data_IF_657639932432
#
_entry.id   IF_657639932432
#
_cell.length_a   1.000
_cell.length_b   1.000
_cell.length_c   1.000
_cell.angle_alpha   90.00
_cell.angle_beta   90.00
_cell.angle_gamma   90.00
#
_symmetry.space_group_name_H-M   'P 1'
#
loop_
_entity.id
_entity.type
_entity.pdbx_description
1 polymer ?
#
# COMPACT_ATOMS: atom_id res chain seq x y z
N UNK A 1 13.04 14.57 -14.34
CA UNK A 1 11.90 13.44 -14.17
C UNK A 1 10.75 13.54 -12.89
N UNK A 2 9.51 13.57 -12.80
CA UNK A 2 8.89 14.18 -11.80
C UNK A 2 9.01 12.56 -10.68
N UNK A 3 8.99 12.97 -9.65
CA UNK A 3 9.09 12.17 -8.23
C UNK A 3 7.73 11.61 -7.98
N UNK A 4 7.56 10.25 -7.91
CA UNK A 4 6.24 9.44 -7.65
C UNK A 4 5.70 10.27 -6.05
N UNK A 5 4.60 10.54 -5.71
CA UNK A 5 4.32 10.70 -4.50
C UNK A 5 2.64 10.29 -4.22
N UNK A 6 2.78 9.74 -2.63
CA UNK A 6 1.55 9.47 -2.25
C UNK A 6 0.80 10.71 -1.62
N UNK A 7 -0.54 10.56 -1.96
CA UNK A 7 -1.40 11.57 -1.94
C UNK A 7 -2.79 10.77 -0.85
N UNK A 8 -3.10 10.15 -1.28
CA UNK A 8 -4.35 8.99 -0.59
C UNK A 8 -4.10 7.13 -0.43
N UNK A 9 -4.44 6.58 0.09
CA UNK A 9 -4.81 5.13 0.30
C UNK A 9 -6.10 4.75 0.56
N UNK A 10 -7.03 3.99 -0.33
CA UNK A 10 -8.39 3.61 -0.21
C UNK A 10 -8.62 2.47 -0.59
N UNK A 11 -9.17 1.28 0.69
CA UNK A 11 -9.35 1.68 1.70
C UNK A 11 -7.99 1.40 2.47
N UNK A 12 -7.77 2.77 3.81
CA UNK A 12 -6.55 2.65 4.54
C UNK A 12 -6.67 1.65 5.39
N UNK A 13 -7.17 0.31 5.37
CA UNK A 13 -7.34 -0.64 6.57
C UNK A 13 -7.81 -1.73 5.72
N UNK A 14 -7.05 -2.75 6.64
CA UNK A 14 -7.63 -4.01 6.39
C UNK A 14 -7.03 -5.58 7.51
N UNK A 15 -7.52 -6.52 6.94
CA UNK A 15 -7.02 -7.58 7.61
C UNK A 15 -5.88 -8.05 7.58
N UNK A 16 -5.06 -8.40 8.72
CA UNK A 16 -3.99 -9.00 8.74
C UNK A 16 -3.51 -10.19 7.91
N UNK A 17 -4.53 -10.81 7.52
CA UNK A 17 -4.49 -11.98 6.71
C UNK A 17 -3.92 -11.50 4.88
N UNK A 18 -3.97 -10.27 4.78
CA UNK A 18 -3.67 -9.82 3.34
C UNK A 18 -4.73 -10.04 2.61
N UNK A 19 -4.42 -9.73 1.27
CA UNK A 19 -5.33 -9.93 0.06
C UNK A 19 -6.52 -9.17 -0.23
N UNK A 20 -6.57 -7.58 0.21
CA UNK A 20 -7.68 -7.07 0.16
C UNK A 20 -7.08 -5.75 -1.03
N UNK A 21 -7.65 -5.68 -1.97
CA UNK A 21 -7.49 -4.74 -3.23
C UNK A 21 -7.25 -3.21 -2.53
N UNK A 22 -6.18 -2.42 -2.48
CA UNK A 22 -6.07 -1.28 -2.02
C UNK A 22 -5.74 -0.25 -3.25
N UNK A 23 -6.11 0.89 -3.22
CA UNK A 23 -6.00 1.72 -4.84
C UNK A 23 -5.35 3.11 -3.44
N UNK A 24 -3.84 3.06 -4.50
CA UNK A 24 -3.16 4.50 -3.86
C UNK A 24 -3.25 5.19 -4.63
N UNK A 25 -3.27 6.26 -4.68
CA UNK A 25 -3.53 7.77 -5.16
C UNK A 25 -2.55 8.81 -4.70
N UNK A 26 -1.89 9.25 -6.02
CA UNK A 26 -1.02 10.39 -6.19
C UNK A 26 -0.44 10.46 -7.88
N UNK A 27 0.42 11.02 -7.42
CA UNK A 27 1.13 11.84 -8.77
C UNK A 27 2.55 10.98 -9.20
N UNK A 28 2.75 10.53 -10.73
CA UNK A 28 4.13 10.64 -11.49
C UNK A 28 3.85 9.00 -11.20
N UNK A 29 2.74 8.30 -11.07
CA UNK A 29 2.86 6.80 -11.31
C UNK A 29 3.53 6.36 -12.90
N UNK A 30 4.12 5.21 -12.70
CA UNK A 30 4.49 4.63 -14.67
C UNK A 30 4.43 2.79 -13.66
N UNK A 31 4.59 2.09 -14.88
CA UNK A 31 4.54 0.50 -14.88
C UNK A 31 5.71 0.36 -14.19
N UNK A 32 5.69 -0.82 -13.54
CA UNK A 32 6.64 -0.77 -12.73
C UNK A 32 7.14 -0.61 -11.56
N UNK A 33 6.42 0.80 -11.34
CA UNK A 33 6.37 1.28 -10.23
C UNK A 33 6.23 0.16 -8.87
N UNK A 34 6.77 -0.24 -7.52
CA UNK A 34 6.45 -1.06 -6.67
C UNK A 34 6.08 -0.45 -5.45
N UNK A 35 5.01 -0.89 -4.44
CA UNK A 35 4.89 -0.22 -3.34
C UNK A 35 5.13 -1.07 -2.29
N UNK A 36 5.38 -0.48 -1.40
CA UNK A 36 6.27 -1.34 0.07
C UNK A 36 5.28 -0.71 1.52
N UNK A 37 4.91 -2.02 2.07
CA UNK A 37 3.79 -1.96 2.87
C UNK A 37 5.12 -1.88 4.26
N UNK A 38 5.09 -1.59 5.01
CA UNK A 38 6.38 -1.44 5.94
C UNK A 38 7.55 -1.77 5.63
N UNK A 39 8.22 -2.59 5.63
CA UNK A 39 8.87 -3.69 4.90
C UNK A 39 8.61 -4.55 4.12
N UNK A 40 7.87 -4.70 3.76
CA UNK A 40 6.99 -5.75 2.73
C UNK A 40 6.77 -5.37 1.38
N UNK A 41 7.76 -5.89 0.02
CA UNK A 41 7.35 -5.06 -1.31
C UNK A 41 6.08 -6.05 -2.14
N UNK A 42 5.08 -5.11 -2.67
CA UNK A 42 4.47 -5.48 -3.58
C UNK A 42 4.24 -5.30 -4.89
N UNK A 43 3.91 -6.10 -5.65
CA UNK A 43 3.81 -5.63 -7.24
C UNK A 43 2.45 -4.29 -7.21
N UNK A 44 2.67 -3.47 -7.86
CA UNK A 44 1.42 -3.02 -8.23
C UNK A 44 1.09 -2.60 -9.75
N UNK A 45 -0.09 -2.52 -10.11
CA UNK A 45 -0.62 -2.54 -11.26
C UNK A 45 -1.21 -0.92 -11.29
N UNK A 46 -0.88 -0.26 -12.86
CA UNK A 46 -0.89 1.02 -13.06
C UNK A 46 -2.58 0.75 -13.70
N UNK A 47 -3.11 1.85 -12.75
CA UNK A 47 -4.48 1.93 -13.57
C UNK A 47 -4.37 3.22 -14.74
N UNK A 48 -3.67 4.90 -13.55
CA UNK A 48 -3.15 5.96 -14.32
C UNK A 48 -1.83 6.83 -13.88
N UNK A 49 -1.56 7.59 -14.28
CA UNK A 49 -0.56 8.12 -13.68
C UNK A 49 -0.52 8.91 -12.76
N UNK A 50 -1.96 8.96 -11.85
CA UNK A 50 -2.42 8.78 -10.76
C UNK A 50 -2.72 7.89 -9.50
N UNK A 51 -3.05 6.81 -10.35
CA UNK A 51 -3.56 5.82 -9.39
C UNK A 51 -2.97 4.19 -9.58
N UNK A 52 -2.48 3.50 -9.06
CA UNK A 52 -2.03 2.06 -8.97
C UNK A 52 -2.98 1.68 -7.79
N UNK A 53 -3.21 0.22 -8.42
CA UNK A 53 -3.93 -0.82 -7.63
C UNK A 53 -2.24 -2.10 -6.78
N UNK A 54 -2.78 -2.40 -5.65
CA UNK A 54 -2.08 -3.41 -5.38
C UNK A 54 -3.01 -4.55 -4.32
N UNK A 55 -2.54 -5.61 -3.94
CA UNK A 55 -3.12 -6.62 -2.65
C UNK A 55 -2.31 -5.90 -1.73
N UNK A 56 -3.06 -6.08 -0.85
CA UNK A 56 -1.88 -6.09 0.45
C UNK A 56 -1.32 -7.14 1.19
N UNK A 57 -0.30 -7.59 1.59
CA UNK A 57 0.59 -8.82 1.82
C UNK A 57 0.12 -9.03 3.39
N UNK A 58 0.00 -9.91 3.60
CA UNK A 58 0.01 -10.77 5.25
C UNK A 58 0.95 -10.31 5.68
N UNK A 59 -0.36 -9.98 7.18
CA UNK A 59 1.46 -9.47 8.16
C UNK A 59 0.74 -9.82 9.91
N UNK A 60 1.43 -10.43 10.19
CA UNK A 60 1.16 -11.19 11.66
C UNK A 60 0.50 -10.28 12.98
N UNK A 61 1.61 -9.26 12.56
CA UNK A 61 1.22 -8.13 14.02
C UNK A 61 0.43 -6.75 13.05
N UNK A 62 -1.13 -7.03 14.16
CA UNK A 62 -1.42 -5.70 13.70
C UNK A 62 -1.20 -4.67 13.88
N UNK A 63 -1.53 -3.36 13.14
CA UNK A 63 -1.37 -1.80 13.84
C UNK A 63 -1.01 -1.31 12.54
N UNK A 64 -0.86 0.40 12.69
CA UNK A 64 -0.02 1.28 11.54
C UNK A 64 0.99 0.83 10.83
N UNK A 65 1.07 0.18 9.52
CA UNK A 65 1.98 0.66 8.97
C UNK A 65 2.54 2.03 7.27
N UNK A 66 3.78 2.30 7.40
CA UNK A 66 3.90 3.25 6.62
C UNK A 66 3.88 2.48 4.92
N UNK A 67 3.73 3.08 4.06
CA UNK A 67 2.87 2.97 2.75
C UNK A 67 4.32 3.51 2.12
N UNK A 68 5.22 2.87 1.57
CA UNK A 68 6.09 3.48 0.41
C UNK A 68 6.10 3.19 -1.06
N UNK A 69 6.96 3.83 -1.86
CA UNK A 69 6.84 3.60 -3.54
C UNK A 69 8.32 2.98 -3.80
N UNK A 70 8.33 2.32 -4.47
CA UNK A 70 9.85 1.20 -5.13
C UNK A 70 10.10 1.43 -6.33
N UNK A 71 11.05 1.48 -6.74
CA UNK A 71 11.72 1.16 -7.98
C UNK A 71 13.32 1.03 -8.45
N UNK A 72 13.80 -0.23 -9.01
CA UNK A 72 14.86 -0.40 -9.62
C UNK A 72 15.80 -0.04 -7.90
N UNK A 73 15.37 -0.65 -6.65
CA UNK A 73 15.83 -0.40 -5.42
C UNK A 73 15.83 0.74 -5.09
N UNK A 74 15.64 1.78 -5.23
CA UNK A 74 15.49 3.56 -4.84
C UNK A 74 13.84 3.60 -4.43
N UNK A 75 13.58 4.00 -2.97
CA UNK A 75 12.40 3.81 -2.40
C UNK A 75 12.12 5.75 -2.62
N UNK A 76 10.96 6.08 -2.45
CA UNK A 76 10.20 7.17 -2.61
C UNK A 76 9.81 7.13 -1.25
N UNK A 77 8.53 9.12 -1.22
CA UNK A 77 7.83 8.91 -0.09
C UNK A 77 8.42 8.71 1.14
N UNK A 78 9.81 8.40 1.48
CA UNK A 78 10.20 8.03 3.06
C UNK A 78 9.91 9.09 4.07
N UNK A 79 10.03 10.83 3.17
CA UNK A 79 9.72 11.67 4.30
C UNK A 79 8.11 12.44 4.47
N UNK A 80 6.79 11.74 3.59
CA UNK A 80 5.49 11.69 3.66
C UNK A 80 4.97 10.64 3.15
N UNK A 81 5.02 9.46 3.94
CA UNK A 81 4.57 7.77 3.73
C UNK A 81 2.75 7.86 3.41
N UNK A 82 2.31 7.12 2.78
CA UNK A 82 0.95 6.52 2.79
C UNK A 82 1.17 6.00 4.64
N UNK A 83 -0.23 5.87 4.93
CA UNK A 83 -0.67 5.04 5.94
C UNK A 83 -1.69 4.17 5.69
N UNK A 84 -1.00 2.74 6.48
CA UNK A 84 -2.30 1.54 6.64
C UNK A 84 -2.18 0.78 7.42
N UNK A 85 -3.50 0.55 7.98
CA UNK A 85 -4.18 -0.06 9.38
C UNK A 85 -3.83 -1.31 9.11
N UNK A 86 -3.28 -2.43 10.18
CA UNK A 86 -3.58 -4.00 9.85
C UNK A 86 -4.79 -4.11 11.21
N UNK A 87 -5.97 -5.00 11.00
CA UNK A 87 -6.47 -5.05 11.88
C UNK A 87 -7.14 -6.87 12.02
N UNK A 88 -6.99 -6.98 13.20
CA UNK A 88 -7.10 -8.91 13.23
C UNK A 88 -8.60 -9.03 13.19
N UNK A 89 -8.75 -10.09 12.34
CA UNK A 89 -9.99 -10.45 11.75
C UNK A 89 -11.07 -10.45 13.04
N UNK A 90 -11.96 -9.68 13.55
CA UNK A 90 -12.78 -10.69 14.43
C UNK A 90 -13.52 -11.35 13.78
N UNK A 91 -13.77 -12.74 14.27
CA UNK A 91 -14.64 -13.36 14.07
C UNK A 91 -15.78 -13.09 14.85
N UNK A 92 -17.01 -13.10 13.84
CA UNK A 92 -18.26 -12.10 14.31
C UNK A 92 -18.81 -13.87 14.72
N UNK A 93 -18.72 -14.03 16.23
CA UNK A 93 -19.31 -15.08 16.78
C UNK A 93 -20.80 -15.15 16.52
N UNK A 94 -20.61 -16.17 15.44
CA UNK A 94 -22.14 -16.33 15.50
C UNK A 94 -23.17 -16.85 16.67
N UNK A 95 -23.69 -16.07 17.39
CA UNK A 95 -24.94 -16.81 18.26
C UNK A 95 -25.99 -17.53 18.11
#
# INVERSE_FOLDING_TARGET
MATPCIKAISPSEGWTTGGATVIIIGDNFFDGLQVIFGTMLVWSELITPHAIRVQTPPRHIPGVVEVTLSYKSKQFCKGTPGRFIYTVKVQAQLF
#
